data_IF_082875448511
#
_entry.id   IF_082875448511
#
_cell.length_a   1.000
_cell.length_b   1.000
_cell.length_c   1.000
_cell.angle_alpha   90.00
_cell.angle_beta   90.00
_cell.angle_gamma   90.00
#
_symmetry.space_group_name_H-M   'P 1'
#
loop_
_entity.id
_entity.type
_entity.pdbx_description
1 polymer ?
#
# COMPACT_ATOMS: atom_id res chain seq x y z
N UNK A 1 -10.85 26.84 44.91
CA UNK A 1 -9.94 25.64 44.68
C UNK A 1 -10.13 25.34 43.10
N UNK A 2 -9.14 25.55 42.36
CA UNK A 2 -9.76 25.57 40.92
C UNK A 2 -8.03 24.65 40.25
N UNK A 3 -8.15 23.42 40.33
CA UNK A 3 -6.78 22.68 40.00
C UNK A 3 -6.33 23.14 38.56
N UNK A 4 -5.65 23.70 37.68
CA UNK A 4 -4.98 23.50 36.43
C UNK A 4 -4.37 22.50 36.33
N UNK A 5 -4.91 21.42 35.39
CA UNK A 5 -4.16 20.52 34.81
C UNK A 5 -3.64 20.46 34.00
N UNK A 6 -2.43 20.84 34.20
CA UNK A 6 -1.11 21.04 32.68
C UNK A 6 -0.54 19.94 32.10
N UNK A 7 -1.37 19.36 31.05
CA UNK A 7 -1.23 18.92 30.08
C UNK A 7 0.65 18.81 29.64
N UNK A 8 1.21 17.75 29.34
CA UNK A 8 2.43 18.04 29.25
C UNK A 8 2.51 17.76 27.86
N UNK A 9 3.07 18.78 27.69
CA UNK A 9 3.07 19.29 25.72
C UNK A 9 4.67 18.38 25.82
N UNK A 10 4.55 17.36 25.43
CA UNK A 10 5.61 16.48 24.65
C UNK A 10 6.38 17.17 23.28
N UNK A 11 6.90 18.14 23.47
CA UNK A 11 7.82 18.73 22.45
C UNK A 11 8.65 17.23 21.81
N UNK A 12 7.68 17.35 20.56
CA UNK A 12 8.70 16.66 19.37
C UNK A 12 9.07 17.53 18.97
N UNK A 13 10.59 17.66 19.02
CA UNK A 13 11.62 18.28 18.18
C UNK A 13 11.93 18.06 16.53
N UNK A 14 11.85 18.76 16.05
CA UNK A 14 12.07 18.61 14.37
C UNK A 14 12.21 17.59 14.23
N UNK A 15 13.59 17.92 14.77
CA UNK A 15 14.23 15.76 14.04
C UNK A 15 13.67 14.45 14.18
N UNK A 16 12.77 14.64 15.59
CA UNK A 16 11.48 13.95 16.05
C UNK A 16 10.19 13.70 15.28
N UNK A 17 9.77 14.91 14.63
CA UNK A 17 8.71 14.86 13.46
C UNK A 17 9.30 14.27 12.12
N UNK A 18 10.90 14.90 11.78
CA UNK A 18 10.86 14.29 10.51
C UNK A 18 11.36 12.41 10.29
N UNK A 19 11.67 11.87 11.32
CA UNK A 19 11.32 10.47 11.36
C UNK A 19 10.48 10.08 11.69
N UNK A 20 9.52 10.67 12.15
CA UNK A 20 8.16 10.24 12.22
C UNK A 20 7.60 10.15 10.63
N UNK A 21 7.19 11.22 9.94
CA UNK A 21 6.95 11.59 8.60
C UNK A 21 8.07 10.43 7.97
N UNK A 22 9.06 10.42 8.18
CA UNK A 22 9.99 9.20 7.33
C UNK A 22 9.48 7.80 7.56
N UNK A 23 9.28 7.64 9.38
CA UNK A 23 9.02 5.73 9.44
C UNK A 23 7.22 5.83 9.14
N UNK A 24 6.96 6.95 8.61
CA UNK A 24 5.03 6.74 7.87
C UNK A 24 5.39 6.13 6.54
N UNK A 25 6.00 7.41 5.98
CA UNK A 25 6.41 7.33 4.87
C UNK A 25 6.66 5.60 4.40
N UNK A 26 7.55 5.37 5.07
CA UNK A 26 8.31 3.77 4.41
C UNK A 26 7.35 2.78 4.42
N UNK A 27 6.80 3.02 5.60
CA UNK A 27 5.76 1.74 6.12
C UNK A 27 4.53 1.91 5.02
N UNK A 28 4.01 2.86 4.51
CA UNK A 28 3.07 3.14 3.29
C UNK A 28 3.73 3.33 1.98
N UNK A 29 5.45 3.60 1.72
CA UNK A 29 5.70 2.82 0.65
C UNK A 29 6.26 1.35 0.25
N UNK A 30 6.50 0.59 1.48
CA UNK A 30 6.28 -0.40 1.30
C UNK A 30 4.87 -1.55 1.14
N UNK A 31 3.98 -0.99 1.34
CA UNK A 31 3.13 -1.56 1.27
C UNK A 31 2.28 -1.15 -0.36
N UNK A 32 2.69 0.12 -1.51
CA UNK A 32 2.79 0.37 -2.00
C UNK A 32 3.74 -0.18 -3.43
N UNK A 33 5.22 -0.47 -3.08
CA UNK A 33 5.47 -1.72 -3.49
C UNK A 33 5.21 -2.94 -3.61
N UNK A 34 5.33 -3.27 -2.61
CA UNK A 34 4.45 -4.55 -2.49
C UNK A 34 3.69 -4.81 -3.86
N UNK A 35 2.64 -3.98 -3.94
CA UNK A 35 1.43 -3.78 -4.62
C UNK A 35 2.02 -3.80 -6.27
N UNK A 36 2.82 -2.61 -6.27
CA UNK A 36 3.10 -2.37 -7.50
C UNK A 36 4.05 -3.58 -8.26
N UNK A 37 4.91 -4.26 -7.28
CA UNK A 37 5.71 -5.43 -7.74
C UNK A 37 4.85 -6.90 -8.00
N UNK A 38 3.25 -6.87 -7.42
CA UNK A 38 2.56 -7.61 -8.07
C UNK A 38 1.91 -7.20 -9.82
N UNK A 39 1.62 -5.83 -9.76
CA UNK A 39 1.08 -5.69 -10.66
C UNK A 39 2.20 -5.69 -11.62
N UNK A 40 3.04 -4.97 -11.93
CA UNK A 40 4.12 -5.93 -13.19
C UNK A 40 4.09 -7.52 -13.13
N UNK A 41 4.40 -8.53 -11.88
CA UNK A 41 4.24 -9.75 -12.40
C UNK A 41 2.82 -10.31 -12.90
N UNK A 42 1.83 -9.53 -13.08
CA UNK A 42 0.55 -10.04 -13.38
C UNK A 42 0.44 -10.40 -14.57
N UNK A 43 1.64 -9.76 -15.28
CA UNK A 43 1.60 -9.91 -16.89
C UNK A 43 2.35 -11.70 -17.14
N UNK A 44 2.88 -11.77 -16.05
CA UNK A 44 3.45 -13.10 -15.75
C UNK A 44 2.51 -14.26 -15.60
N UNK A 45 1.63 -14.17 -14.78
CA UNK A 45 0.83 -14.75 -13.87
C UNK A 45 -0.75 -15.11 -14.88
N UNK A 46 -0.79 -14.19 -16.04
CA UNK A 46 -1.76 -14.31 -17.03
C UNK A 46 -1.52 -15.44 -17.67
N UNK A 47 -0.28 -15.28 -18.10
CA UNK A 47 -0.20 -16.24 -19.41
C UNK A 47 0.11 -17.99 -18.37
N UNK A 48 0.43 -18.18 -17.59
CA UNK A 48 0.42 -19.23 -16.51
C UNK A 48 -1.07 -19.66 -15.89
N UNK A 49 -1.81 -18.48 -15.74
CA UNK A 49 -3.04 -19.16 -14.99
C UNK A 49 -4.23 -19.30 -15.91
N UNK A 50 -4.43 -17.99 -16.58
CA UNK A 50 -5.19 -18.01 -17.88
C UNK A 50 -4.85 -18.66 -19.20
N UNK A 51 -4.95 -19.56 -19.63
CA UNK A 51 -4.41 -20.03 -21.14
C UNK A 51 -6.09 -19.62 -21.96
N UNK A 52 -6.13 -18.87 -22.69
CA UNK A 52 -7.42 -17.84 -23.24
C UNK A 52 -6.13 -18.04 -25.09
N UNK A 53 -7.43 -18.21 -25.89
CA UNK A 53 -7.06 -18.14 -27.31
C UNK A 53 -6.65 -16.25 -27.59
N UNK A 54 -6.92 -15.25 -26.82
CA UNK A 54 -6.37 -14.34 -26.60
C UNK A 54 -5.34 -13.43 -25.98
N UNK A 55 -4.14 -13.14 -26.06
CA UNK A 55 -3.17 -12.66 -24.82
C UNK A 55 -4.21 -11.44 -24.03
N UNK A 56 -4.65 -10.51 -25.19
CA UNK A 56 -5.19 -9.20 -23.85
C UNK A 56 -6.34 -9.99 -23.25
N UNK A 57 -6.87 -11.26 -23.86
CA UNK A 57 -8.50 -11.62 -22.65
C UNK A 57 -7.66 -12.13 -21.30
N UNK A 58 -6.71 -12.52 -21.71
CA UNK A 58 -5.68 -13.19 -20.27
C UNK A 58 -5.13 -11.90 -19.47
N UNK A 59 -4.83 -10.76 -20.03
CA UNK A 59 -4.15 -9.99 -19.19
C UNK A 59 -5.38 -9.09 -18.30
N UNK A 60 -6.28 -8.92 -19.12
CA UNK A 60 -7.96 -8.38 -18.50
C UNK A 60 -8.42 -9.03 -17.29
N UNK A 61 -8.09 -10.53 -17.45
CA UNK A 61 -8.55 -11.40 -16.44
C UNK A 61 -7.90 -11.08 -15.18
N UNK A 62 -6.66 -10.91 -15.33
CA UNK A 62 -5.63 -11.09 -13.94
C UNK A 62 -5.67 -10.08 -13.70
N UNK A 63 -5.80 -8.78 -14.66
CA UNK A 63 -6.27 -7.38 -13.41
C UNK A 63 -7.55 -7.04 -13.63
N UNK A 64 -8.21 -7.98 -13.37
CA UNK A 64 -9.80 -8.28 -12.81
C UNK A 64 -9.31 -8.43 -11.64
N UNK A 65 -8.52 -9.96 -11.19
CA UNK A 65 -7.98 -10.13 -9.81
C UNK A 65 -7.12 -9.21 -9.05
N UNK A 66 -6.74 -8.65 -9.48
CA UNK A 66 -6.18 -7.75 -9.20
C UNK A 66 -6.77 -6.75 -8.15
N UNK A 67 -7.66 -5.96 -9.92
CA UNK A 67 -8.73 -5.11 -8.66
C UNK A 67 -9.81 -5.51 -7.40
N UNK A 68 -10.68 -6.94 -7.95
CA UNK A 68 -10.83 -7.52 -6.47
C UNK A 68 -10.09 -7.47 -5.32
N UNK A 69 -8.36 -8.05 -5.58
CA UNK A 69 -7.36 -8.00 -4.55
C UNK A 69 -7.75 -6.50 -3.28
N UNK A 70 -7.54 -5.45 -4.24
CA UNK A 70 -7.81 -3.87 -4.07
C UNK A 70 -8.92 -3.79 -3.77
N UNK A 71 -10.24 -4.04 -3.83
CA UNK A 71 -11.61 -3.90 -2.97
C UNK A 71 -11.67 -4.41 -2.32
N UNK A 72 -11.06 -5.62 -1.85
CA UNK A 72 -10.80 -6.65 -0.77
C UNK A 72 -10.02 -6.35 0.40
N UNK A 73 -9.47 -5.50 0.42
CA UNK A 73 -8.32 -4.91 1.55
C UNK A 73 -9.39 -3.91 2.09
N UNK A 74 -10.15 -3.92 3.56
CA UNK A 74 -10.63 -3.07 4.15
C UNK A 74 -9.91 -1.76 4.59
#
# INVERSE_FOLDING_TARGET
>A
MTSSTSTPRTGTTVRGRARMILAVNMGNALEWFDWTVFAIFAVYFSNQFFHSDNEVSNLLSTMAVFAVGFVMRP
#
